data_IF_393018982455
#
_entry.id   IF_393018982455
#
_cell.length_a   1.000
_cell.length_b   1.000
_cell.length_c   1.000
_cell.angle_alpha   90.00
_cell.angle_beta   90.00
_cell.angle_gamma   90.00
#
_symmetry.space_group_name_H-M   'P 1'
#
loop_
_entity.id
_entity.type
_entity.pdbx_description
1 polymer ?
#
# COMPACT_ATOMS: atom_id res chain seq x y z
N UNK A 1 -4.23 15.80 -11.91
CA UNK A 1 -4.73 15.05 -10.85
C UNK A 1 -4.50 13.29 -10.46
N UNK A 2 -4.57 12.36 -11.18
CA UNK A 2 -4.71 11.01 -11.54
C UNK A 2 -3.63 10.85 -11.09
N UNK A 3 -2.17 11.37 -11.18
CA UNK A 3 -1.13 10.84 -10.46
C UNK A 3 -0.73 10.42 -9.56
N UNK A 4 -0.41 11.79 -8.93
CA UNK A 4 -0.94 11.94 -7.14
C UNK A 4 -1.86 11.13 -6.57
N UNK A 5 -2.93 10.84 -7.03
CA UNK A 5 -3.62 10.25 -6.19
C UNK A 5 -3.41 8.34 -6.37
N UNK A 6 -3.27 8.17 -7.32
CA UNK A 6 -2.82 6.62 -7.80
C UNK A 6 -1.21 6.42 -6.84
N UNK A 7 -0.27 7.32 -6.57
CA UNK A 7 0.61 7.23 -5.73
C UNK A 7 0.88 7.67 -4.92
N UNK A 8 -0.17 8.23 -4.26
CA UNK A 8 -0.20 9.33 -2.98
C UNK A 8 -0.03 8.24 -1.90
N UNK A 9 -0.02 7.24 -1.74
CA UNK A 9 -0.03 5.88 -0.84
C UNK A 9 2.19 5.70 -1.04
N UNK A 10 2.36 5.96 -1.93
CA UNK A 10 3.85 5.44 -2.22
C UNK A 10 4.52 6.78 -1.79
N UNK A 11 4.13 7.95 -2.59
CA UNK A 11 4.66 9.07 -2.17
C UNK A 11 4.72 9.66 -0.22
N UNK A 12 3.73 9.49 0.27
CA UNK A 12 3.38 9.36 1.67
C UNK A 12 4.74 8.53 2.65
N UNK A 13 4.21 7.33 2.11
CA UNK A 13 5.49 6.41 1.95
C UNK A 13 6.47 6.39 1.91
N UNK A 14 7.35 7.57 0.95
CA UNK A 14 8.46 8.01 0.88
C UNK A 14 8.85 9.38 1.54
N UNK A 15 7.90 10.29 1.46
CA UNK A 15 7.91 11.44 2.32
C UNK A 15 7.94 11.69 3.38
N UNK A 16 7.32 10.81 4.13
CA UNK A 16 7.36 10.89 5.95
C UNK A 16 8.84 10.29 6.09
N UNK A 17 9.20 8.89 5.72
CA UNK A 17 10.78 8.37 6.63
C UNK A 17 11.79 9.55 6.27
N UNK A 18 12.08 10.26 4.49
CA UNK A 18 13.08 11.24 4.81
C UNK A 18 12.58 12.67 5.43
N UNK A 19 11.33 13.33 5.49
CA UNK A 19 11.23 14.22 6.67
C UNK A 19 11.92 13.53 7.98
N UNK A 20 11.52 12.49 8.30
CA UNK A 20 12.30 11.68 9.95
C UNK A 20 13.43 11.73 9.85
N UNK A 21 14.64 11.37 8.53
CA UNK A 21 15.49 11.08 8.23
C UNK A 21 16.37 12.24 8.01
N UNK A 22 15.97 13.53 7.70
CA UNK A 22 16.49 14.70 7.60
C UNK A 22 16.35 15.65 9.13
N UNK A 23 15.54 15.64 9.88
CA UNK A 23 15.56 15.78 11.19
C UNK A 23 16.24 15.50 12.07
N UNK A 24 16.13 13.68 12.18
CA UNK A 24 16.78 13.11 13.28
C UNK A 24 18.77 13.24 12.41
N UNK A 25 18.85 13.32 11.53
CA UNK A 25 20.21 13.61 10.96
C UNK A 25 20.57 15.15 11.31
N UNK A 26 19.96 15.90 11.20
CA UNK A 26 20.52 17.40 11.48
C UNK A 26 21.50 17.69 12.21
N UNK A 27 21.73 16.99 13.49
CA UNK A 27 22.89 17.11 14.39
C UNK A 27 23.85 16.33 14.15
N UNK A 28 23.76 15.13 13.54
CA UNK A 28 24.62 14.36 12.92
C UNK A 28 24.25 13.22 13.42
N UNK A 29 24.51 11.58 13.02
CA UNK A 29 24.19 10.76 12.63
C UNK A 29 24.32 9.75 14.08
N UNK A 30 23.22 9.50 14.82
CA UNK A 30 23.38 8.47 15.88
C UNK A 30 22.92 7.34 15.27
N UNK A 31 23.32 6.26 15.85
CA UNK A 31 23.19 4.70 15.92
C UNK A 31 21.58 4.30 16.27
N UNK A 32 21.08 5.11 17.14
CA UNK A 32 19.67 5.34 17.44
C UNK A 32 18.68 6.38 16.29
N UNK A 33 19.62 7.34 15.85
CA UNK A 33 18.42 7.57 14.86
C UNK A 33 18.55 6.85 13.17
N UNK A 34 19.40 5.72 12.90
CA UNK A 34 19.67 5.08 12.27
C UNK A 34 18.61 3.69 12.30
N UNK A 35 18.80 3.49 13.65
CA UNK A 35 17.55 2.39 13.97
C UNK A 35 16.26 2.97 13.74
N UNK A 36 15.89 4.31 13.90
CA UNK A 36 14.28 4.54 13.67
C UNK A 36 13.89 5.03 12.44
N UNK A 37 15.10 5.30 11.44
CA UNK A 37 14.48 5.58 9.92
C UNK A 37 14.31 3.82 9.64
N UNK A 38 14.92 2.95 9.87
CA UNK A 38 15.37 1.66 9.24
C UNK A 38 13.97 1.19 9.54
N UNK A 39 13.67 1.26 10.82
CA UNK A 39 12.33 0.63 11.79
C UNK A 39 11.32 0.95 11.03
N UNK A 40 11.19 2.73 10.78
CA UNK A 40 9.95 3.36 10.02
C UNK A 40 9.93 2.46 8.50
N UNK A 41 10.57 2.32 7.86
CA UNK A 41 10.88 1.69 6.47
C UNK A 41 10.69 0.28 6.39
N UNK A 42 10.92 -0.47 7.65
CA UNK A 42 10.25 -2.10 7.69
C UNK A 42 8.90 -2.14 8.07
N UNK A 43 8.33 -0.75 8.73
CA UNK A 43 7.40 -1.03 9.22
C UNK A 43 6.28 -0.75 7.77
N UNK A 44 6.78 0.28 6.96
CA UNK A 44 5.74 0.81 5.99
C UNK A 44 6.12 -0.54 4.97
N UNK A 45 6.46 -1.06 4.69
CA UNK A 45 6.78 -2.82 3.86
C UNK A 45 6.10 -3.45 4.69
N UNK A 46 5.99 -3.94 5.62
CA UNK A 46 5.18 -5.01 6.57
C UNK A 46 3.88 -4.39 6.31
N UNK A 47 3.27 -3.25 6.67
CA UNK A 47 1.66 -2.47 6.41
C UNK A 47 1.44 -3.33 4.83
N UNK A 48 2.14 -2.56 3.80
CA UNK A 48 2.24 -3.04 2.26
C UNK A 48 2.04 -4.14 1.79
N UNK A 49 3.11 -5.10 2.61
CA UNK A 49 2.84 -6.53 2.23
C UNK A 49 1.26 -7.03 2.93
N UNK A 50 1.15 -6.86 4.29
CA UNK A 50 -0.26 -7.09 4.29
C UNK A 50 -1.66 -6.53 3.73
N UNK A 51 -1.50 -5.35 3.43
CA UNK A 51 -2.41 -4.26 2.43
C UNK A 51 -2.25 -5.07 0.73
N UNK A 52 -1.68 -5.68 0.85
CA UNK A 52 -1.25 -5.89 -0.84
C UNK A 52 -3.07 -6.61 -1.12
N UNK A 53 -3.44 -6.00 -2.32
CA UNK A 53 -4.87 -6.42 -2.78
C UNK A 53 -4.66 -7.36 -3.29
N UNK A 54 -5.36 -8.67 -2.94
CA UNK A 54 -5.42 -9.66 -3.66
C UNK A 54 -6.04 -9.42 -5.00
N UNK A 55 -5.23 -10.06 -6.13
CA UNK A 55 -5.72 -9.85 -7.68
C UNK A 55 -7.30 -10.58 -6.92
N UNK A 56 -8.36 -9.65 -8.13
CA UNK A 56 -9.69 -10.24 -8.19
C UNK A 56 -9.58 -11.75 -8.62
N UNK A 57 -9.89 -12.49 -8.05
CA UNK A 57 -9.93 -13.98 -8.56
C UNK A 57 -10.68 -14.25 -10.05
N UNK A 58 -11.54 -12.87 -9.82
CA UNK A 58 -12.59 -13.15 -10.79
C UNK A 58 -11.69 -11.92 -12.13
N UNK A 59 -11.41 -12.40 -13.11
CA UNK A 59 -10.78 -11.97 -13.95
C UNK A 59 -11.75 -11.54 -15.47
N UNK A 60 -12.77 -12.68 -15.38
CA UNK A 60 -13.61 -13.04 -16.90
C UNK A 60 -15.43 -12.29 -16.29
N UNK A 61 -16.26 -11.70 -17.48
CA UNK A 61 -17.14 -11.97 -16.74
C UNK A 61 -17.93 -13.12 -16.36
N UNK A 62 -17.57 -14.26 -17.26
CA UNK A 62 -17.83 -15.44 -16.92
C UNK A 62 -17.99 -16.63 -15.84
N UNK A 63 -16.73 -15.96 -14.72
CA UNK A 63 -16.65 -16.57 -13.31
C UNK A 63 -17.54 -15.67 -12.78
N UNK A 64 -17.38 -14.37 -12.97
CA UNK A 64 -18.61 -13.76 -12.02
C UNK A 64 -19.78 -13.97 -12.18
N UNK A 65 -20.16 -14.12 -13.32
CA UNK A 65 -21.77 -15.16 -13.95
C UNK A 65 -21.96 -15.98 -12.91
N UNK A 66 -21.24 -17.00 -13.18
CA UNK A 66 -20.76 -18.36 -12.50
C UNK A 66 -21.08 -18.35 -11.06
N UNK A 67 -20.52 -16.92 -10.13
CA UNK A 67 -20.72 -16.72 -8.70
C UNK A 67 -22.41 -16.36 -8.63
N UNK A 68 -22.57 -15.81 -9.49
CA UNK A 68 -23.67 -14.31 -8.94
C UNK A 68 -24.65 -16.03 -8.96
N UNK A 69 -24.69 -16.76 -9.89
CA UNK A 69 -26.27 -17.45 -10.37
C UNK A 69 -25.98 -18.45 -9.06
N UNK A 70 -25.04 -18.86 -8.27
CA UNK A 70 -24.59 -19.77 -7.21
C UNK A 70 -25.46 -19.72 -6.02
N UNK A 71 -26.33 -18.37 -6.19
CA UNK A 71 -27.21 -18.28 -5.11
C UNK A 71 -26.75 -17.83 -3.19
N UNK A 72 -25.28 -17.50 -3.55
CA UNK A 72 -24.81 -17.24 -2.49
C UNK A 72 -24.56 -15.98 -2.55
N UNK A 73 -24.41 -14.99 -1.20
CA UNK A 73 -24.03 -13.47 -0.84
C UNK A 73 -22.71 -13.37 -2.00
N UNK A 74 -22.31 -12.81 -3.02
CA UNK A 74 -21.11 -12.57 -3.61
C UNK A 74 -20.78 -11.12 -3.82
N UNK A 75 -19.79 -10.79 -2.97
CA UNK A 75 -19.64 -9.27 -2.92
C UNK A 75 -18.70 -9.11 -4.37
N UNK A 76 -19.11 -8.55 -5.15
CA UNK A 76 -18.34 -8.16 -6.43
C UNK A 76 -18.02 -6.20 -6.28
N UNK A 77 -16.70 -6.68 -6.07
CA UNK A 77 -15.61 -5.19 -5.82
C UNK A 77 -14.99 -4.55 -7.56
N UNK A 78 -15.73 -4.10 -7.95
CA UNK A 78 -15.32 -3.72 -9.47
C UNK A 78 -13.84 -2.94 -9.24
N UNK A 79 -13.07 -3.17 -9.40
CA UNK A 79 -11.26 -2.64 -8.85
C UNK A 79 -11.18 -1.76 -10.62
N UNK A 80 -11.99 -0.77 -10.92
CA UNK A 80 -11.22 0.72 -11.89
C UNK A 80 -9.48 0.09 -11.97
N UNK A 81 -8.71 0.15 -12.94
CA UNK A 81 -7.59 0.91 -13.34
C UNK A 81 -7.01 1.59 -12.71
N UNK A 82 -7.95 2.97 -12.32
CA UNK A 82 -7.79 4.27 -11.92
C UNK A 82 -8.12 4.45 -10.73
#
# INVERSE_FOLDING_TARGET
MTFINQRSFIISGISVPLIIAITLFRDGISLLDTILVLGSVAVFISIRLLLKPTSSLLTTADTVKTALDSGKPTLIEYQSEY
#
